data_IF_453006625126
#
_entry.id   IF_453006625126
#
_cell.length_a   1.000
_cell.length_b   1.000
_cell.length_c   1.000
_cell.angle_alpha   90.00
_cell.angle_beta   90.00
_cell.angle_gamma   90.00
#
_symmetry.space_group_name_H-M   'P 1'
#
loop_
_entity.id
_entity.type
_entity.pdbx_description
1 polymer ?
#
# COMPACT_ATOMS: atom_id res chain seq x y z
N UNK A 1 -10.95 6.85 -14.87
CA UNK A 1 -11.58 5.83 -13.73
C UNK A 1 -11.60 7.18 -12.10
N UNK A 2 -13.08 6.75 -11.78
CA UNK A 2 -13.45 7.49 -11.02
C UNK A 2 -12.70 7.44 -9.86
N UNK A 3 -12.86 8.69 -8.85
CA UNK A 3 -12.24 8.78 -7.79
C UNK A 3 -12.07 7.87 -6.40
N UNK A 4 -13.28 6.77 -6.22
CA UNK A 4 -13.66 6.33 -5.68
C UNK A 4 -12.86 4.85 -6.42
N UNK A 5 -13.04 4.30 -7.31
CA UNK A 5 -12.39 3.29 -8.18
C UNK A 5 -10.88 3.05 -7.95
N UNK A 6 -10.36 4.73 -8.15
CA UNK A 6 -9.10 5.01 -7.76
C UNK A 6 -8.33 4.79 -6.32
N UNK A 7 -9.42 4.88 -5.35
CA UNK A 7 -8.94 4.70 -4.34
C UNK A 7 -9.17 2.99 -3.65
N UNK A 8 -10.58 2.13 -4.17
CA UNK A 8 -10.54 0.95 -4.39
C UNK A 8 -9.31 0.29 -4.71
N UNK A 9 -9.29 0.64 -5.91
CA UNK A 9 -7.61 -0.10 -6.68
C UNK A 9 -6.52 0.28 -5.74
N UNK A 10 -6.14 1.41 -5.29
CA UNK A 10 -4.81 1.49 -4.52
C UNK A 10 -4.93 0.74 -3.54
N UNK A 11 -6.19 0.69 -2.37
CA UNK A 11 -6.01 -0.09 -1.44
C UNK A 11 -6.34 -1.97 -1.66
N UNK A 12 -6.88 -2.04 -2.56
CA UNK A 12 -7.61 -3.25 -3.00
C UNK A 12 -6.80 -4.24 -4.23
N UNK A 13 -6.05 -4.31 -5.11
CA UNK A 13 -5.64 -4.35 -6.02
C UNK A 13 -4.33 -4.27 -6.31
N UNK A 14 -3.40 -4.10 -5.69
CA UNK A 14 -1.93 -4.00 -5.33
C UNK A 14 -1.27 -2.58 -6.16
N UNK A 15 -2.86 -1.27 -6.40
CA UNK A 15 -2.25 0.17 -6.75
C UNK A 15 -0.87 0.47 -5.76
N UNK A 16 -1.08 0.41 -4.55
CA UNK A 16 0.16 0.56 -3.41
C UNK A 16 1.13 0.08 -4.03
N UNK A 17 1.60 -0.67 -4.75
CA UNK A 17 2.62 -1.56 -4.97
C UNK A 17 3.50 -0.78 -6.07
N UNK A 18 2.36 -0.52 -6.76
CA UNK A 18 2.96 0.47 -8.16
C UNK A 18 3.37 1.97 -8.04
N UNK A 19 2.44 2.60 -7.10
CA UNK A 19 2.88 4.00 -6.10
C UNK A 19 4.04 3.56 -5.43
N UNK A 20 4.26 2.97 -4.60
CA UNK A 20 5.64 2.31 -4.14
C UNK A 20 6.94 2.51 -5.17
N UNK A 21 6.29 1.29 -6.26
CA UNK A 21 7.63 1.71 -6.76
C UNK A 21 8.05 2.74 -8.15
N UNK A 22 6.88 3.58 -8.28
CA UNK A 22 6.93 4.47 -8.96
C UNK A 22 7.97 5.84 -8.03
N UNK A 23 7.65 5.97 -6.45
CA UNK A 23 8.44 6.38 -5.99
C UNK A 23 9.78 5.97 -5.40
N UNK A 24 9.85 5.00 -5.30
CA UNK A 24 11.04 4.36 -5.15
C UNK A 24 11.88 4.39 -5.94
N UNK A 25 11.74 4.60 -6.95
CA UNK A 25 12.32 4.65 -8.69
C UNK A 25 12.68 6.12 -8.70
N UNK A 26 11.65 7.24 -8.69
CA UNK A 26 11.45 8.56 -8.66
C UNK A 26 12.56 9.43 -7.82
N UNK A 27 12.97 8.36 -6.65
CA UNK A 27 14.04 9.11 -5.66
C UNK A 27 15.33 8.70 -5.25
N UNK A 28 16.11 9.52 -6.01
CA UNK A 28 17.45 8.90 -6.15
C UNK A 28 18.26 8.32 -4.74
N UNK A 29 17.98 8.83 -3.57
CA UNK A 29 18.63 8.26 -2.29
C UNK A 29 17.66 6.43 -2.32
N UNK A 30 16.54 6.63 -2.81
CA UNK A 30 15.47 5.15 -2.67
C UNK A 30 16.12 4.46 -3.67
N UNK A 31 16.49 4.61 -4.91
CA UNK A 31 17.10 4.03 -5.98
C UNK A 31 18.07 3.34 -5.92
N UNK A 32 18.97 4.41 -5.01
CA UNK A 32 20.07 3.72 -5.10
C UNK A 32 20.65 2.34 -4.01
N UNK A 33 19.32 2.25 -3.25
CA UNK A 33 19.27 1.27 -1.80
C UNK A 33 20.27 0.21 -2.12
N UNK A 34 20.49 -0.69 -1.41
CA UNK A 34 21.08 -2.05 -1.77
C UNK A 34 19.92 -3.05 -1.69
N UNK A 35 19.54 -4.26 -2.53
CA UNK A 35 18.65 -5.08 -2.66
C UNK A 35 17.27 -5.49 -2.02
N UNK A 36 18.62 -5.48 -0.55
CA UNK A 36 17.78 -6.47 0.51
C UNK A 36 17.10 -4.55 1.65
N UNK A 37 17.72 -3.73 1.33
CA UNK A 37 17.10 -2.93 1.96
C UNK A 37 15.87 -1.87 1.08
N UNK A 38 16.41 -1.82 -0.55
CA UNK A 38 15.24 -1.55 -1.29
C UNK A 38 14.28 -2.53 -1.05
N UNK A 39 13.72 -3.72 -0.88
CA UNK A 39 12.94 -4.76 -0.36
C UNK A 39 12.05 -4.40 0.58
N UNK A 40 12.92 -4.00 1.53
CA UNK A 40 11.83 -3.17 3.06
C UNK A 40 11.41 -2.26 3.10
N UNK A 41 12.13 -1.26 2.06
CA UNK A 41 11.65 -0.13 1.61
C UNK A 41 10.24 0.04 0.80
N UNK A 42 10.17 -0.64 0.17
CA UNK A 42 9.09 -1.39 -0.66
C UNK A 42 7.96 -1.61 -0.16
N UNK A 43 8.41 -2.74 0.71
CA UNK A 43 7.41 -3.28 1.83
C UNK A 43 6.47 -2.00 2.53
N UNK A 44 7.61 -1.52 3.06
CA UNK A 44 7.02 0.14 3.83
C UNK A 44 6.21 0.72 3.28
N UNK A 45 6.58 1.46 2.08
CA UNK A 45 6.33 2.06 1.30
C UNK A 45 4.87 1.96 0.97
N UNK A 46 4.39 0.83 0.25
CA UNK A 46 3.36 0.42 0.24
C UNK A 46 2.25 0.34 1.01
N UNK A 47 2.58 -0.32 2.33
CA UNK A 47 1.92 -0.44 3.18
C UNK A 47 1.53 0.82 3.65
N UNK A 48 2.26 1.84 4.20
CA UNK A 48 1.86 3.28 3.87
C UNK A 48 1.17 4.20 3.07
N UNK A 49 1.42 3.55 1.79
CA UNK A 49 0.75 4.46 0.75
C UNK A 49 -1.60 3.78 1.21
N UNK A 50 -0.95 2.49 0.76
CA UNK A 50 -2.23 1.99 1.26
C UNK A 50 -3.35 2.56 2.20
N UNK A 51 -2.49 2.39 3.52
CA UNK A 51 -3.33 3.35 4.84
C UNK A 51 -3.58 4.28 4.86
N UNK A 52 -2.49 5.11 4.09
CA UNK A 52 -3.00 6.98 4.06
C UNK A 52 -4.27 7.25 2.64
N UNK A 53 -3.90 6.33 1.63
CA UNK A 53 -5.45 6.44 0.88
C UNK A 53 -6.45 5.63 1.72
N UNK A 54 -6.45 4.36 2.27
CA UNK A 54 -7.70 3.59 3.32
C UNK A 54 -8.14 5.04 4.20
N UNK A 55 -7.10 5.51 4.54
CA UNK A 55 -7.80 6.79 5.22
C UNK A 55 -8.36 8.18 5.20
N UNK A 56 -7.77 8.70 3.60
CA UNK A 56 -8.60 9.61 3.20
C UNK A 56 -9.71 8.84 2.40
N UNK A 57 -9.95 7.70 1.89
CA UNK A 57 -11.21 7.13 1.18
C UNK A 57 -12.40 7.18 2.64
N UNK A 58 -11.95 6.77 3.84
CA UNK A 58 -12.93 6.92 4.77
C UNK A 58 -13.62 8.35 5.32
N UNK A 59 -12.19 9.04 5.27
CA UNK A 59 -12.59 10.42 5.26
C UNK A 59 -13.63 11.40 3.96
N UNK A 60 -13.64 10.71 2.66
CA UNK A 60 -14.14 11.37 1.95
C UNK A 60 -15.70 10.30 1.51
N UNK A 61 -15.60 9.68 2.58
CA UNK A 61 -17.32 8.68 2.77
C UNK A 61 -17.42 7.70 2.01
N UNK A 62 -16.14 7.35 0.75
CA UNK A 62 -15.89 6.29 -0.14
C UNK A 62 -16.05 5.08 0.87
N UNK A 63 -15.43 5.10 2.03
CA UNK A 63 -15.54 3.38 2.89
C UNK A 63 -16.00 3.89 4.44
N UNK A 64 -16.55 3.27 5.06
CA UNK A 64 -17.51 3.36 6.69
C UNK A 64 -16.35 3.53 7.48
N UNK A 65 -16.14 4.55 8.06
CA UNK A 65 -15.49 5.85 8.63
C UNK A 65 -15.91 4.67 10.37
N UNK A 66 -14.15 4.23 10.63
CA UNK A 66 -14.72 3.32 11.38
C UNK A 66 -14.77 3.72 13.40
N UNK A 67 -15.30 3.34 14.04
CA UNK A 67 -16.29 4.14 14.65
C UNK A 67 -15.29 4.22 16.27
N UNK A 68 -14.56 3.50 16.54
CA UNK A 68 -13.67 2.75 17.47
C UNK A 68 -12.15 3.19 17.18
N UNK A 69 -11.20 4.10 18.02
CA UNK A 69 -9.67 3.40 17.67
C UNK A 69 -9.18 2.05 17.72
N UNK A 70 -9.81 1.38 18.06
CA UNK A 70 -9.17 0.05 17.75
C UNK A 70 -9.79 -0.72 16.02
N UNK A 71 -11.30 -0.32 15.89
CA UNK A 71 -11.46 -1.02 14.29
C UNK A 71 -10.72 0.15 13.20
N UNK A 72 -10.10 1.45 13.57
CA UNK A 72 -9.33 2.14 12.85
C UNK A 72 -8.21 1.26 13.36
N UNK A 73 -7.42 0.61 14.33
CA UNK A 73 -5.97 -0.14 13.78
C UNK A 73 -6.23 -1.47 13.44
N UNK A 74 -7.42 -2.38 13.59
CA UNK A 74 -7.97 -3.57 12.40
C UNK A 74 -7.98 -3.13 11.53
N UNK A 75 -8.64 -2.20 11.14
CA UNK A 75 -8.64 -1.91 9.45
C UNK A 75 -7.08 -1.11 8.63
N UNK A 76 -6.36 -0.43 9.75
CA UNK A 76 -5.13 -0.40 9.10
C UNK A 76 -4.00 -1.28 9.03
N UNK A 77 -4.11 -2.38 10.14
CA UNK A 77 -3.33 -3.72 9.92
C UNK A 77 -4.13 -4.37 8.89
N UNK A 78 -5.13 -4.62 8.77
CA UNK A 78 -5.74 -5.25 7.56
C UNK A 78 -5.02 -4.88 6.09
N UNK A 79 -5.60 -3.38 5.96
CA UNK A 79 -4.97 -2.78 4.91
C UNK A 79 -3.53 -3.16 4.09
N UNK A 80 -2.42 -2.83 5.60
CA UNK A 80 -1.28 -2.46 5.47
C UNK A 80 -0.47 -4.26 5.45
N UNK A 81 -1.09 -5.57 5.85
CA UNK A 81 -0.80 -6.97 5.56
C UNK A 81 -0.93 -7.07 4.14
N UNK A 82 -2.16 -6.75 3.82
CA UNK A 82 -2.69 -7.07 2.40
C UNK A 82 -2.01 -6.46 1.24
N UNK A 83 -1.80 -5.20 1.34
CA UNK A 83 -0.48 -4.40 0.73
C UNK A 83 0.61 -5.23 0.10
N UNK A 84 1.32 -5.58 1.50
CA UNK A 84 2.22 -6.36 1.89
C UNK A 84 1.85 -8.11 1.69
N UNK A 85 1.40 -8.90 1.79
CA UNK A 85 0.73 -9.91 1.05
C UNK A 85 1.16 -10.20 -0.43
N UNK A 86 0.33 -9.31 -0.89
CA UNK A 86 0.00 -9.30 -2.48
C UNK A 86 1.75 -8.73 -2.93
N UNK A 87 2.31 -8.06 -2.63
CA UNK A 87 3.38 -7.94 -3.01
C UNK A 87 4.64 -8.90 -2.89
N UNK A 88 4.11 -9.99 -2.07
CA UNK A 88 4.88 -11.46 -1.92
C UNK A 88 4.37 -12.06 -3.09
N UNK A 89 3.18 -12.34 -3.30
CA UNK A 89 2.80 -13.22 -4.33
C UNK A 89 3.00 -12.82 -5.70
N UNK A 90 3.64 -11.43 -6.12
CA UNK A 90 4.08 -10.90 -7.50
C UNK A 90 5.22 -11.20 -7.84
N UNK A 91 6.26 -11.60 -6.80
CA UNK A 91 7.34 -12.38 -6.45
C UNK A 91 7.65 -13.60 -6.59
N UNK A 92 6.36 -13.93 -6.24
CA UNK A 92 6.77 -15.47 -5.47
C UNK A 92 7.00 -16.22 -7.48
N UNK A 93 6.44 -15.46 -8.78
CA UNK A 93 6.79 -16.26 -9.83
C UNK A 93 8.36 -16.31 -10.26
N UNK A 94 9.17 -15.55 -9.58
CA UNK A 94 10.38 -15.27 -9.30
C UNK A 94 11.28 -16.48 -8.79
N UNK A 95 10.67 -17.34 -7.75
CA UNK A 95 10.94 -18.22 -7.26
C UNK A 95 10.79 -19.55 -7.66
N UNK A 96 9.77 -19.73 -8.89
CA UNK A 96 9.70 -20.90 -10.02
C UNK A 96 10.14 -21.00 -11.45
#
# INVERSE_FOLDING_TARGET
MELRAFFAWIVSGGGAGILAYLLIDGIEWLASLSPKPKRVAAFAISALIAMGIYTLAAFAGYQELPVSGMAWVESLFLVGSTAFGLSQLIHVRDLI
#
